data_IF_250778057550
#
_entry.id   IF_250778057550
#
_cell.length_a   1.000
_cell.length_b   1.000
_cell.length_c   1.000
_cell.angle_alpha   90.00
_cell.angle_beta   90.00
_cell.angle_gamma   90.00
#
_symmetry.space_group_name_H-M   'P 1'
#
loop_
_entity.id
_entity.type
_entity.pdbx_description
1 polymer ?
#
# COMPACT_ATOMS: atom_id res chain seq x y z
N UNK A 1 17.88 12.19 3.37
CA UNK A 1 17.24 11.83 2.22
C UNK A 1 15.68 12.57 3.09
N UNK A 2 15.67 13.95 3.52
CA UNK A 2 15.08 15.01 3.71
C UNK A 2 14.96 16.52 3.64
N UNK A 3 16.19 16.61 3.09
CA UNK A 3 17.16 17.57 2.66
C UNK A 3 16.26 19.26 2.16
N UNK A 4 15.41 18.36 0.87
CA UNK A 4 14.83 19.60 0.27
C UNK A 4 13.12 19.71 0.11
N UNK A 5 12.90 18.80 1.20
CA UNK A 5 11.03 19.00 1.37
C UNK A 5 10.95 20.75 2.47
N UNK A 6 9.81 21.81 1.56
CA UNK A 6 9.21 22.43 3.07
C UNK A 6 8.71 22.38 3.81
N UNK A 7 9.25 22.54 4.64
CA UNK A 7 7.80 22.50 5.96
C UNK A 7 7.02 22.94 6.00
N UNK A 8 6.25 23.85 5.19
CA UNK A 8 5.27 24.07 4.68
C UNK A 8 4.13 22.87 4.06
N UNK A 9 4.78 22.83 3.03
CA UNK A 9 4.60 21.55 1.69
C UNK A 9 4.33 20.32 2.52
N UNK A 10 5.33 19.91 3.65
CA UNK A 10 5.21 18.76 4.72
C UNK A 10 3.88 18.61 5.30
N UNK A 11 3.44 20.03 5.83
CA UNK A 11 2.51 20.03 6.76
C UNK A 11 1.22 20.02 6.02
N UNK A 12 1.29 20.89 4.89
CA UNK A 12 -0.07 20.14 4.11
C UNK A 12 -0.48 19.38 3.75
N UNK A 13 0.34 18.46 3.43
CA UNK A 13 0.45 17.01 3.08
C UNK A 13 -0.46 16.40 4.53
N UNK A 14 0.50 16.52 5.13
CA UNK A 14 0.40 15.44 6.59
C UNK A 14 -1.67 16.15 7.22
N UNK A 15 -1.92 17.56 6.70
CA UNK A 15 -3.36 18.22 7.15
C UNK A 15 -4.35 17.49 5.81
N UNK A 16 -3.74 17.41 4.80
CA UNK A 16 -4.89 16.82 3.59
C UNK A 16 -4.81 15.48 3.62
N UNK A 17 -3.84 14.82 3.87
CA UNK A 17 -4.16 12.90 3.70
C UNK A 17 -4.84 11.84 4.30
N UNK A 18 -5.11 12.64 6.09
CA UNK A 18 -6.09 11.98 6.68
C UNK A 18 -7.88 12.38 6.19
N UNK A 19 -7.61 13.54 5.50
CA UNK A 19 -9.09 13.96 4.88
C UNK A 19 -9.85 13.15 3.95
N UNK A 20 -8.58 12.13 3.11
CA UNK A 20 -9.11 11.64 2.16
C UNK A 20 -9.67 10.07 2.39
N UNK A 21 -10.97 9.79 2.08
CA UNK A 21 -11.84 8.82 2.02
C UNK A 21 -11.90 8.12 0.99
N UNK A 22 -11.32 7.13 0.33
CA UNK A 22 -11.17 6.40 -0.82
C UNK A 22 -12.35 5.28 -0.83
N UNK A 23 -12.57 4.45 0.47
CA UNK A 23 -13.11 3.00 0.82
C UNK A 23 -14.19 3.05 -0.03
N UNK A 24 -15.46 3.77 -0.02
CA UNK A 24 -16.92 4.14 -0.97
C UNK A 24 -16.36 3.72 -2.32
N UNK A 25 -15.51 3.84 -2.71
CA UNK A 25 -15.03 3.80 -4.32
C UNK A 25 -14.22 2.49 -4.63
N UNK A 26 -13.25 2.06 -3.54
CA UNK A 26 -13.09 0.95 -3.57
C UNK A 26 -13.13 -0.25 -4.69
N UNK A 27 -14.42 -0.65 -4.88
CA UNK A 27 -15.67 -1.46 -6.00
C UNK A 27 -15.36 -0.89 -6.78
N UNK A 28 -14.78 0.30 -7.62
CA UNK A 28 -14.83 0.75 -8.48
C UNK A 28 -13.75 0.32 -9.46
N UNK A 29 -12.65 0.13 -8.88
CA UNK A 29 -11.10 -0.12 -9.36
C UNK A 29 -11.43 -1.39 -10.39
N UNK A 30 -11.15 -1.45 -11.66
CA UNK A 30 -11.39 -2.68 -12.86
C UNK A 30 -9.82 -3.23 -13.02
N UNK A 31 -8.33 -2.41 -12.40
CA UNK A 31 -7.50 -2.89 -12.98
C UNK A 31 -7.24 -3.78 -12.19
N UNK A 32 -6.43 -4.77 -12.59
CA UNK A 32 -5.18 -6.15 -12.12
C UNK A 32 -4.76 -4.98 -10.77
N UNK A 33 -5.28 -5.77 -9.77
CA UNK A 33 -4.96 -5.32 -8.45
C UNK A 33 -3.87 -5.98 -7.42
N UNK A 34 -2.75 -5.73 -7.11
CA UNK A 34 -1.80 -6.39 -6.31
C UNK A 34 -1.97 -5.45 -5.20
N UNK A 35 -2.19 -5.87 -3.65
CA UNK A 35 -2.03 -5.42 -2.28
C UNK A 35 -1.34 -5.88 -1.72
N UNK A 36 0.42 -5.00 -1.30
CA UNK A 36 1.28 -5.68 -0.90
C UNK A 36 1.29 -4.71 1.04
N UNK A 37 1.39 -5.57 2.43
CA UNK A 37 1.16 -4.68 3.44
C UNK A 37 2.41 -5.73 4.29
N UNK A 38 2.80 -4.98 5.50
CA UNK A 38 3.56 -5.38 6.13
C UNK A 38 2.93 -5.58 7.46
N UNK A 39 3.05 -7.18 8.19
CA UNK A 39 2.52 -7.54 9.29
C UNK A 39 2.69 -6.94 10.39
N UNK A 40 3.76 -6.18 10.48
CA UNK A 40 4.30 -5.58 11.85
C UNK A 40 3.97 -3.90 11.63
N UNK A 41 3.10 -3.05 10.13
CA UNK A 41 3.20 -1.81 10.66
C UNK A 41 1.79 -1.57 11.39
N UNK A 42 2.39 -0.57 12.10
CA UNK A 42 1.52 0.29 13.12
C UNK A 42 0.27 0.73 12.57
N UNK A 43 0.42 1.06 11.17
CA UNK A 43 -1.07 1.45 10.72
C UNK A 43 -1.84 0.34 9.69
N UNK A 44 -1.00 -0.75 9.71
CA UNK A 44 -2.16 -1.78 9.34
C UNK A 44 -3.45 -2.26 9.64
N UNK A 45 -3.97 -1.97 11.04
CA UNK A 45 -5.76 -1.83 11.46
C UNK A 45 -6.35 -0.54 10.33
N UNK A 46 -5.54 0.21 10.21
CA UNK A 46 -6.23 1.50 10.36
C UNK A 46 -6.54 1.27 8.85
N UNK A 47 -5.47 1.01 7.98
CA UNK A 47 -5.22 0.64 5.89
C UNK A 47 -6.14 -0.60 5.58
N UNK A 48 -6.42 -1.37 6.69
CA UNK A 48 -7.39 -2.85 6.46
C UNK A 48 -7.10 -2.96 5.11
N UNK A 49 -5.62 -3.95 4.83
CA UNK A 49 -5.51 -4.11 3.54
C UNK A 49 -6.26 -5.46 3.26
N UNK A 50 -6.93 -6.49 4.11
CA UNK A 50 -7.93 -7.51 3.61
C UNK A 50 -9.26 -6.80 3.54
N UNK A 51 -9.39 -6.05 4.21
CA UNK A 51 -11.04 -5.06 3.37
C UNK A 51 -10.33 -4.37 1.82
N UNK A 52 -9.14 -3.66 1.88
CA UNK A 52 -9.22 -3.27 0.67
C UNK A 52 -8.99 -4.05 -0.57
N UNK A 53 -8.26 -5.78 -0.05
CA UNK A 53 -8.36 -6.35 -1.08
C UNK A 53 -9.78 -7.28 -1.58
N UNK A 54 -10.83 -7.60 -0.83
CA UNK A 54 -11.89 -7.93 -0.61
C UNK A 54 -12.95 -7.02 -1.47
N UNK A 55 -12.47 -5.50 -1.45
CA UNK A 55 -13.39 -4.75 -1.57
C UNK A 55 -13.04 -4.71 -3.52
N UNK A 56 -11.86 -4.81 -3.80
CA UNK A 56 -11.29 -4.91 -5.12
C UNK A 56 -11.43 -6.16 -6.26
N UNK A 57 -12.34 -6.02 -7.01
CA UNK A 57 -12.28 -7.21 -7.85
C UNK A 57 -11.20 -7.91 -8.71
N UNK A 58 -11.07 -9.16 -8.26
CA UNK A 58 -9.88 -10.13 -8.62
C UNK A 58 -9.00 -9.52 -7.60
N UNK A 59 -8.41 -8.57 -7.02
CA UNK A 59 -7.28 -8.11 -6.24
C UNK A 59 -6.42 -9.50 -5.16
N UNK A 60 -5.10 -9.21 -5.42
CA UNK A 60 -4.53 -10.17 -5.04
C UNK A 60 -3.92 -9.51 -3.37
N UNK A 61 -3.90 -10.18 -2.56
CA UNK A 61 -3.18 -9.50 -1.28
C UNK A 61 -1.89 -10.72 -0.89
N UNK A 62 -1.09 -9.98 -0.51
CA UNK A 62 0.22 -10.48 0.37
C UNK A 62 0.80 -9.61 1.70
N UNK A 63 0.64 -10.37 2.81
CA UNK A 63 0.92 -9.91 3.86
C UNK A 63 2.86 -10.35 4.23
N UNK A 64 3.44 -9.32 4.24
CA UNK A 64 4.52 -9.91 4.76
C UNK A 64 5.01 -9.57 6.32
N UNK A 65 4.60 -11.20 6.76
CA UNK A 65 4.97 -11.25 8.44
C UNK A 65 6.36 -10.60 8.70
N UNK A 66 6.22 -9.47 10.31
CA UNK A 66 7.11 -8.98 10.83
C UNK A 66 7.60 -7.90 9.99
N UNK A 67 7.07 -7.04 9.03
CA UNK A 67 7.72 -6.17 8.16
C UNK A 67 7.13 -5.21 8.41
N UNK A 68 7.47 -3.89 8.25
CA UNK A 68 7.19 -2.60 8.70
C UNK A 68 6.62 -1.92 7.40
N UNK A 69 6.33 -0.64 7.72
CA UNK A 69 5.34 0.44 6.92
C UNK A 69 6.32 0.43 5.33
N UNK A 70 7.90 0.01 5.42
CA UNK A 70 8.50 0.42 4.53
C UNK A 70 8.81 -0.88 3.32
N UNK A 71 8.31 -1.78 2.90
CA UNK A 71 8.52 -2.88 2.47
C UNK A 71 9.87 -2.90 1.45
N UNK A 72 9.65 -2.08 0.59
CA UNK A 72 10.51 -1.88 -0.81
C UNK A 72 12.42 -1.71 -0.23
N UNK A 73 12.08 -0.60 1.15
CA UNK A 73 13.43 -0.91 2.12
C UNK A 73 13.81 -1.74 2.77
N UNK A 74 13.13 -2.52 3.55
CA UNK A 74 13.02 -3.49 4.42
C UNK A 74 13.23 -5.13 3.86
N UNK A 75 13.06 -4.94 2.86
CA UNK A 75 12.72 -6.49 2.46
C UNK A 75 12.63 -6.54 1.05
N UNK A 76 13.24 -5.23 -0.07
CA UNK A 76 13.96 -5.51 -0.92
C UNK A 76 13.36 -6.43 -2.68
N UNK A 77 14.45 -7.47 -1.77
CA UNK A 77 14.19 -8.83 -2.50
C UNK A 77 13.12 -9.50 -3.06
N UNK A 78 12.25 -9.77 -1.63
CA UNK A 78 10.65 -10.25 -1.16
C UNK A 78 9.59 -9.01 -1.93
N UNK A 79 10.26 -7.65 -1.64
CA UNK A 79 8.84 -7.39 -2.87
C UNK A 79 9.34 -6.77 -3.70
N UNK A 80 10.52 -7.17 -4.68
CA UNK A 80 10.56 -6.86 -5.55
C UNK A 80 10.28 -7.94 -6.61
N UNK A 81 10.39 -9.16 -5.98
CA UNK A 81 10.15 -10.76 -6.76
C UNK A 81 8.37 -10.51 -6.89
N UNK A 82 7.80 -10.22 -5.63
CA UNK A 82 6.11 -10.32 -5.69
C UNK A 82 5.52 -8.95 -6.81
N UNK A 83 6.33 -7.93 -7.03
CA UNK A 83 5.82 -7.10 -8.03
C UNK A 83 5.91 -7.39 -9.52
N UNK A 84 7.31 -8.25 -9.63
CA UNK A 84 7.65 -9.35 -10.74
C UNK A 84 6.70 -10.08 -10.59
N UNK A 85 6.26 -11.27 -10.12
CA UNK A 85 5.12 -11.99 -10.33
C UNK A 85 4.07 -11.82 -10.61
N UNK A 86 3.95 -10.64 -10.46
CA UNK A 86 2.28 -9.71 -10.67
C UNK A 86 2.33 -9.38 -11.88
N UNK A 87 3.24 -8.82 -12.61
CA UNK A 87 3.86 -8.31 -13.64
C UNK A 87 3.25 -9.54 -15.08
N UNK A 88 4.97 -10.31 -14.26
CA UNK A 88 4.71 -11.71 -15.40
C UNK A 88 3.37 -12.64 -15.49
N UNK A 89 2.55 -12.74 -14.03
CA UNK A 89 1.31 -13.17 -14.60
C UNK A 89 0.31 -12.70 -14.89
N UNK A 90 0.65 -11.93 -15.88
CA UNK A 90 -0.21 -11.23 -17.05
C UNK A 90 -1.84 -10.84 -16.74
N UNK A 91 -1.76 -10.71 -15.19
CA UNK A 91 -3.06 -10.37 -14.00
C UNK A 91 -3.21 -8.77 -14.60
#
# INVERSE_FOLDING_TARGET
MVEAVSADAYLAVCDAVPKLDFFPRQGEIRAPTLVLAGGADPNLATLDPKGLARAIPGAVLRIFEGVGHFLNLEVPDAFNRALLEFFESGR
#
